data_IF_003756732506
#
_entry.id   IF_003756732506
#
_cell.length_a   1.000
_cell.length_b   1.000
_cell.length_c   1.000
_cell.angle_alpha   90.00
_cell.angle_beta   90.00
_cell.angle_gamma   90.00
#
_symmetry.space_group_name_H-M   'P 1'
#
loop_
_entity.id
_entity.type
_entity.pdbx_description
1 polymer ?
#
# COMPACT_ATOMS: atom_id res chain seq x y z
N UNK A 1 7.69 2.83 -26.20
CA UNK A 1 6.76 3.22 -25.39
C UNK A 1 6.97 2.78 -24.40
N UNK A 2 7.20 4.45 -23.00
CA UNK A 2 7.83 3.86 -21.57
C UNK A 2 6.17 3.52 -21.34
N UNK A 3 6.11 2.39 -20.92
CA UNK A 3 4.49 1.87 -19.83
C UNK A 3 4.60 3.27 -18.61
N UNK A 4 3.77 3.99 -18.42
CA UNK A 4 3.20 5.21 -17.72
C UNK A 4 2.88 4.01 -16.39
N UNK A 5 3.48 3.43 -16.01
CA UNK A 5 2.70 2.71 -14.96
C UNK A 5 1.79 3.34 -13.85
N UNK A 6 0.78 3.80 -14.41
CA UNK A 6 -0.50 4.19 -13.56
C UNK A 6 -0.34 4.08 -12.07
N UNK A 7 -0.12 4.97 -11.32
CA UNK A 7 -0.05 5.08 -10.06
C UNK A 7 -1.77 4.48 -9.38
N UNK A 8 -1.88 3.15 -9.14
CA UNK A 8 -3.06 2.73 -8.64
C UNK A 8 -3.54 3.80 -7.42
N UNK A 9 -4.79 3.94 -7.17
CA UNK A 9 -5.23 4.66 -6.04
C UNK A 9 -5.94 3.62 -4.92
N UNK A 10 -5.36 3.08 -3.94
CA UNK A 10 -6.02 2.73 -2.95
C UNK A 10 -6.17 3.40 -1.67
N UNK A 11 -7.64 3.17 -1.08
CA UNK A 11 -8.26 3.93 0.24
C UNK A 11 -8.63 3.05 1.16
N UNK A 12 -8.22 3.52 2.36
CA UNK A 12 -8.88 2.94 3.55
C UNK A 12 -10.46 3.25 3.21
N UNK A 13 -11.36 2.21 3.79
CA UNK A 13 -12.76 1.56 3.54
C UNK A 13 -13.11 2.41 4.63
N UNK A 14 -12.12 2.78 5.80
CA UNK A 14 -13.04 3.45 7.24
C UNK A 14 -13.09 4.95 7.12
N UNK A 15 -11.77 5.68 6.86
CA UNK A 15 -11.08 6.89 6.91
C UNK A 15 -11.14 7.53 5.74
N UNK A 16 -11.10 7.07 4.84
CA UNK A 16 -10.75 7.27 3.00
C UNK A 16 -9.39 7.76 2.80
N UNK A 17 -8.40 7.72 3.70
CA UNK A 17 -7.19 8.13 3.51
C UNK A 17 -6.41 7.19 2.43
N UNK A 18 -5.94 7.72 1.54
CA UNK A 18 -4.86 7.12 0.53
C UNK A 18 -3.55 6.38 1.26
N UNK A 19 -3.94 5.24 0.63
CA UNK A 19 -2.87 4.04 1.42
C UNK A 19 -1.55 3.70 0.47
N UNK A 20 -1.48 4.43 -1.09
CA UNK A 20 -0.28 4.99 -1.66
C UNK A 20 0.20 5.81 -1.61
N UNK A 21 1.65 5.46 -1.18
CA UNK A 21 3.02 6.58 -0.88
C UNK A 21 3.83 6.56 -2.33
N UNK A 22 3.75 7.47 -2.62
CA UNK A 22 5.01 7.35 -3.63
C UNK A 22 6.47 7.76 -3.32
N UNK A 23 7.29 6.57 -4.06
CA UNK A 23 8.70 6.96 -3.25
C UNK A 23 9.28 8.05 -3.67
N UNK A 24 10.02 8.36 -3.13
CA UNK A 24 11.13 9.36 -3.61
C UNK A 24 12.01 8.58 -4.63
N UNK A 25 13.01 9.40 -5.46
CA UNK A 25 13.75 8.95 -6.35
C UNK A 25 15.04 8.15 -6.19
N UNK A 26 15.57 8.64 -4.87
CA UNK A 26 16.43 7.39 -4.38
C UNK A 26 15.79 5.93 -3.92
N UNK A 27 14.15 6.12 -2.89
CA UNK A 27 14.12 4.77 -3.06
C UNK A 27 13.53 3.92 -4.27
N UNK A 28 12.87 4.89 -5.33
CA UNK A 28 12.87 4.20 -6.00
C UNK A 28 13.82 3.77 -7.45
N UNK A 29 15.00 4.29 -7.39
CA UNK A 29 16.10 3.41 -7.70
C UNK A 29 16.75 2.42 -6.85
N UNK A 30 16.45 2.33 -5.65
CA UNK A 30 17.18 1.39 -5.15
C UNK A 30 15.92 0.19 -4.75
N UNK A 31 14.42 0.23 -4.85
CA UNK A 31 13.68 -0.58 -4.69
C UNK A 31 12.92 -1.00 -6.10
N UNK A 32 13.32 -0.57 -7.24
CA UNK A 32 12.34 -0.54 -8.78
C UNK A 32 11.14 -0.40 -8.50
N UNK A 33 10.86 0.12 -7.18
CA UNK A 33 9.43 0.17 -7.48
C UNK A 33 9.21 1.82 -7.04
N UNK A 34 8.08 2.36 -8.09
CA UNK A 34 7.81 4.34 -7.79
C UNK A 34 6.39 4.22 -7.00
N UNK A 35 5.95 3.24 -5.90
CA UNK A 35 5.12 3.29 -5.12
C UNK A 35 4.83 2.19 -4.08
N UNK A 36 4.66 2.55 -3.34
CA UNK A 36 4.21 1.23 -1.95
C UNK A 36 2.90 1.61 -1.81
N UNK A 37 1.82 0.88 -1.16
CA UNK A 37 1.10 0.48 -0.45
C UNK A 37 1.33 0.59 0.90
N UNK A 38 0.77 1.22 1.52
CA UNK A 38 1.39 1.66 3.22
C UNK A 38 0.16 0.43 3.70
N UNK A 39 -0.28 -0.21 3.61
CA UNK A 39 -1.32 -1.33 4.22
C UNK A 39 -0.82 -1.82 4.88
N UNK A 40 -1.31 -2.50 5.75
CA UNK A 40 -0.26 -3.37 6.78
C UNK A 40 -1.10 -4.73 7.16
N UNK A 41 -0.03 -5.80 6.20
CA UNK A 41 -0.82 -7.12 6.20
C UNK A 41 -0.81 -7.81 7.67
N UNK A 42 -2.22 -8.13 8.09
CA UNK A 42 -2.55 -8.90 9.41
C UNK A 42 -2.28 -10.32 9.06
N UNK A 43 -1.13 -11.11 9.25
CA UNK A 43 -1.41 -12.25 8.84
C UNK A 43 -1.07 -13.54 10.01
N UNK A 44 -1.68 -14.59 10.21
CA UNK A 44 -1.18 -15.97 10.40
C UNK A 44 0.20 -16.70 9.83
N UNK A 45 0.62 -17.22 10.33
CA UNK A 45 1.87 -18.18 10.24
C UNK A 45 2.34 -18.36 8.51
N UNK A 46 1.73 -18.68 7.35
CA UNK A 46 1.49 -18.42 6.42
C UNK A 46 0.72 -18.04 5.66
N UNK A 47 -0.07 -16.74 6.25
CA UNK A 47 -1.09 -16.17 5.17
C UNK A 47 -1.42 -14.87 5.72
N UNK A 48 -1.42 -13.64 4.99
CA UNK A 48 -2.41 -12.67 5.48
C UNK A 48 -3.74 -12.76 4.98
N UNK A 49 -4.46 -12.58 6.15
CA UNK A 49 -5.89 -12.59 5.85
C UNK A 49 -6.66 -11.53 6.16
N UNK A 50 -6.15 -10.62 6.33
CA UNK A 50 -6.84 -8.82 6.48
C UNK A 50 -5.56 -7.94 6.92
N UNK A 51 -6.11 -6.74 6.26
CA UNK A 51 -5.28 -5.48 5.92
C UNK A 51 -5.92 -4.60 7.35
N UNK A 52 -4.78 -3.94 7.38
CA UNK A 52 -4.91 -2.87 9.09
C UNK A 52 -4.50 -1.23 8.07
N UNK A 53 -5.34 -0.62 8.42
CA UNK A 53 -5.01 0.76 8.13
C UNK A 53 -3.94 1.53 8.86
N UNK A 54 -2.69 2.05 8.71
CA UNK A 54 -1.74 2.51 9.99
C UNK A 54 -2.31 4.10 10.19
N UNK A 55 -2.94 4.55 9.77
CA UNK A 55 -3.81 5.76 10.26
C UNK A 55 -4.98 6.17 11.33
N UNK A 56 -5.66 5.14 10.80
CA UNK A 56 -7.60 5.01 11.68
C UNK A 56 -7.11 3.48 12.57
N UNK A 57 -5.77 2.88 12.36
CA UNK A 57 -6.04 1.96 13.12
C UNK A 57 -7.26 -0.02 12.95
N UNK A 58 -8.35 0.67 12.05
CA UNK A 58 -9.23 -0.10 11.76
C UNK A 58 -8.56 -1.35 10.64
N UNK A 59 -9.56 -2.67 10.77
CA UNK A 59 -8.65 -3.76 10.02
C UNK A 59 -10.31 -4.25 9.15
N UNK A 60 -9.54 -4.52 7.63
CA UNK A 60 -11.10 -5.29 7.18
C UNK A 60 -10.27 -6.43 6.40
N UNK A 61 -11.33 -7.22 6.20
CA UNK A 61 -10.59 -8.69 5.48
C UNK A 61 -10.25 -8.69 4.01
N UNK A 62 -9.00 -9.18 3.84
CA UNK A 62 -8.71 -9.40 2.51
C UNK A 62 -9.25 -9.78 1.83
#
# INVERSE_FOLDING_TARGET
>A
MKNEQEIPKEYCPYCGKNLIRILSEQEQKKYKLRYVSEKIGVSNWDSIFAWKCPYCTKTWRR
#
